data_IF_378565807339
#
_entry.id   IF_378565807339
#
_cell.length_a   1.000
_cell.length_b   1.000
_cell.length_c   1.000
_cell.angle_alpha   90.00
_cell.angle_beta   90.00
_cell.angle_gamma   90.00
#
_symmetry.space_group_name_H-M   'P 1'
#
loop_
_entity.id
_entity.type
_entity.pdbx_description
1 polymer ?
#
# COMPACT_ATOMS: atom_id res chain seq x y z
N UNK A 1 -71.30 -17.52 15.58
CA UNK A 1 -70.54 -17.45 14.19
C UNK A 1 -69.00 -17.22 15.13
N UNK A 2 -68.08 -18.26 14.75
CA UNK A 2 -66.73 -18.27 15.42
C UNK A 2 -67.08 -19.59 16.54
N UNK A 3 -66.91 -20.84 16.42
CA UNK A 3 -65.96 -21.65 17.01
C UNK A 3 -64.73 -22.48 16.80
N UNK A 4 -64.15 -23.01 17.85
CA UNK A 4 -63.00 -23.96 18.14
C UNK A 4 -61.87 -22.83 18.72
N UNK A 5 -61.20 -22.99 19.93
CA UNK A 5 -60.94 -24.07 20.86
C UNK A 5 -60.55 -25.21 20.60
N UNK A 6 -59.40 -25.36 21.24
CA UNK A 6 -58.27 -26.63 21.81
C UNK A 6 -57.04 -25.98 22.23
N UNK A 7 -56.24 -25.83 23.25
CA UNK A 7 -56.64 -26.72 24.78
C UNK A 7 -55.64 -28.09 24.43
N UNK A 8 -54.41 -28.26 24.86
CA UNK A 8 -54.24 -29.16 26.29
C UNK A 8 -52.61 -29.02 26.64
N UNK A 9 -52.29 -29.14 27.39
CA UNK A 9 -50.91 -29.62 28.82
C UNK A 9 -50.33 -30.84 28.22
N UNK A 10 -49.43 -31.10 28.75
CA UNK A 10 -48.40 -31.70 29.01
C UNK A 10 -48.74 -33.12 29.85
N UNK A 11 -48.35 -34.12 29.94
CA UNK A 11 -48.54 -35.41 31.01
C UNK A 11 -46.87 -36.13 30.44
N UNK A 12 -46.09 -36.62 31.84
CA UNK A 12 -44.40 -36.88 32.47
C UNK A 12 -44.64 -38.38 31.94
N UNK A 13 -43.23 -38.97 31.06
CA UNK A 13 -42.41 -39.64 31.70
C UNK A 13 -41.34 -40.47 31.41
N UNK A 14 -40.63 -40.76 31.57
CA UNK A 14 -39.50 -41.49 31.84
C UNK A 14 -38.27 -41.10 32.28
N UNK A 15 -37.52 -41.96 33.99
CA UNK A 15 -36.71 -41.47 34.52
C UNK A 15 -36.22 -42.90 34.56
N UNK A 16 -34.86 -42.89 33.86
CA UNK A 16 -34.01 -43.98 34.60
C UNK A 16 -32.49 -43.33 34.09
N UNK A 17 -31.70 -44.13 35.28
CA UNK A 17 -30.55 -44.14 35.36
C UNK A 17 -29.52 -43.06 35.21
N UNK A 18 -28.74 -42.70 36.21
CA UNK A 18 -27.56 -42.01 36.33
C UNK A 18 -26.62 -43.06 35.98
N UNK A 19 -25.30 -42.98 34.83
CA UNK A 19 -24.36 -43.60 34.86
C UNK A 19 -23.21 -42.94 34.80
N UNK A 20 -22.80 -41.99 36.18
CA UNK A 20 -21.80 -41.58 36.09
C UNK A 20 -20.37 -41.89 35.37
N UNK A 21 -20.33 -42.02 34.15
CA UNK A 21 -18.85 -42.68 33.30
C UNK A 21 -17.69 -40.89 33.65
N UNK A 22 -17.11 -41.69 34.42
CA UNK A 22 -15.83 -40.23 34.07
C UNK A 22 -15.54 -40.06 33.04
N UNK A 23 -16.01 -38.62 32.73
CA UNK A 23 -15.70 -37.76 31.62
C UNK A 23 -13.73 -38.23 31.05
N UNK A 24 -13.59 -39.13 30.39
CA UNK A 24 -12.07 -38.38 30.37
C UNK A 24 -11.90 -37.06 29.55
N UNK A 25 -10.39 -36.52 29.78
CA UNK A 25 -10.12 -35.31 29.11
C UNK A 25 -10.82 -35.42 27.65
N UNK A 26 -11.45 -33.71 27.55
CA UNK A 26 -12.03 -33.53 26.47
C UNK A 26 -10.58 -33.73 25.37
N UNK A 27 -10.62 -34.25 24.34
CA UNK A 27 -9.65 -34.48 23.44
C UNK A 27 -9.56 -32.36 22.98
N UNK A 28 -7.63 -32.06 23.74
CA UNK A 28 -7.17 -30.66 23.27
C UNK A 28 -7.85 -30.44 21.70
N UNK A 29 -8.67 -29.45 21.36
CA UNK A 29 -9.27 -28.91 20.45
C UNK A 29 -7.43 -28.34 19.98
N UNK A 30 -7.56 -29.45 18.92
CA UNK A 30 -6.22 -29.17 17.99
C UNK A 30 -6.80 -27.73 17.33
N UNK A 31 -5.73 -26.76 17.75
CA UNK A 31 -6.04 -25.53 17.19
C UNK A 31 -5.39 -25.52 15.70
N UNK A 32 -6.38 -25.77 14.71
CA UNK A 32 -6.62 -25.96 13.42
C UNK A 32 -5.41 -24.42 13.33
N UNK A 33 -4.43 -24.45 12.45
CA UNK A 33 -3.50 -23.22 12.34
C UNK A 33 -4.63 -22.80 11.32
N UNK A 34 -4.35 -21.26 11.46
CA UNK A 34 -4.92 -20.58 10.58
C UNK A 34 -4.35 -20.62 9.24
N UNK A 35 -5.56 -20.46 8.42
CA UNK A 35 -5.03 -20.76 6.68
C UNK A 35 -3.65 -20.22 6.55
N UNK A 36 -3.32 -20.12 5.32
CA UNK A 36 -1.92 -19.95 5.12
C UNK A 36 -2.13 -18.35 4.43
N UNK A 37 -3.45 -18.33 3.60
CA UNK A 37 -3.34 -17.17 3.73
C UNK A 37 -3.86 -15.88 4.42
N UNK A 38 -4.81 -16.34 5.22
CA UNK A 38 -5.03 -15.16 6.56
C UNK A 38 -3.91 -14.50 6.89
N UNK A 39 -2.76 -15.72 7.46
CA UNK A 39 -1.08 -15.29 7.79
C UNK A 39 -0.54 -13.70 7.10
N UNK A 40 -0.82 -13.91 6.09
CA UNK A 40 -0.64 -12.96 5.09
C UNK A 40 -0.85 -11.51 5.78
N UNK A 41 -2.41 -11.71 5.64
CA UNK A 41 -2.69 -10.56 6.68
C UNK A 41 -2.50 -10.26 8.19
N UNK A 42 -2.21 -11.06 8.49
CA UNK A 42 -2.07 -10.99 10.48
C UNK A 42 -0.51 -10.41 10.47
N UNK A 43 0.88 -10.05 9.85
CA UNK A 43 1.68 -9.34 10.65
C UNK A 43 1.40 -8.25 9.99
N UNK A 44 0.84 -7.58 9.10
CA UNK A 44 0.86 -6.19 8.77
C UNK A 44 -0.45 -5.34 9.74
N UNK A 45 -1.90 -6.40 10.09
CA UNK A 45 -2.47 -6.33 11.07
C UNK A 45 -1.96 -5.99 12.84
N UNK A 46 -1.78 -6.91 12.80
CA UNK A 46 -0.63 -6.82 14.03
C UNK A 46 0.29 -5.70 14.30
N UNK A 47 1.22 -5.39 13.33
CA UNK A 47 2.05 -4.55 12.97
C UNK A 47 1.25 -2.82 13.69
N UNK A 48 -0.03 -2.76 12.92
CA UNK A 48 -0.76 -1.50 12.63
C UNK A 48 -1.18 -1.43 13.89
N UNK A 49 -2.04 -2.53 14.11
CA UNK A 49 -2.45 -2.12 15.89
C UNK A 49 -1.36 -1.91 17.00
N UNK A 50 0.16 -2.31 16.69
CA UNK A 50 0.44 -2.58 18.09
C UNK A 50 1.05 -0.79 18.23
N UNK A 51 0.81 0.26 16.55
CA UNK A 51 0.69 1.20 16.84
C UNK A 51 -0.56 1.96 16.68
N UNK A 52 -1.46 1.67 16.36
CA UNK A 52 -2.52 2.06 16.70
C UNK A 52 -3.58 1.97 18.20
N UNK A 53 -3.27 1.37 19.01
CA UNK A 53 -3.61 1.21 20.15
C UNK A 53 -5.21 1.76 20.35
N UNK A 54 -6.67 0.90 20.80
CA UNK A 54 -7.88 1.54 20.21
C UNK A 54 -8.38 2.07 21.40
N UNK A 55 -7.36 2.22 22.59
CA UNK A 55 -7.80 3.34 23.77
C UNK A 55 -6.96 4.42 23.93
N UNK A 56 -6.07 4.33 22.92
CA UNK A 56 -5.31 6.00 22.22
C UNK A 56 -5.67 6.42 21.31
N UNK A 57 -7.10 6.07 20.75
CA UNK A 57 -7.18 6.54 19.20
C UNK A 57 -8.67 6.59 19.40
N UNK A 58 -9.12 6.79 20.49
CA UNK A 58 -10.71 6.97 21.11
C UNK A 58 -10.96 8.00 20.08
N UNK A 59 -12.69 8.05 19.85
CA UNK A 59 -13.43 9.28 19.12
C UNK A 59 -13.27 10.59 20.81
N UNK A 60 -12.71 11.90 19.89
CA UNK A 60 -12.74 12.58 20.79
C UNK A 60 -11.50 12.68 21.93
N UNK A 61 -10.21 12.05 21.40
CA UNK A 61 -9.04 12.00 21.86
C UNK A 61 -8.17 13.23 21.61
N UNK A 62 -7.82 14.12 22.74
CA UNK A 62 -6.96 15.10 22.24
C UNK A 62 -5.66 15.36 21.07
N UNK A 63 -5.89 16.48 20.28
CA UNK A 63 -4.85 16.89 19.20
C UNK A 63 -3.52 16.26 20.24
N UNK A 64 -3.27 16.60 21.49
CA UNK A 64 -2.32 16.75 22.69
C UNK A 64 -1.74 15.13 22.43
N UNK A 65 -2.43 13.76 23.07
CA UNK A 65 -2.89 12.80 22.74
C UNK A 65 -2.42 11.90 21.29
N UNK A 66 -2.37 12.63 20.85
CA UNK A 66 -2.57 11.46 19.16
C UNK A 66 -0.90 12.04 18.63
N UNK A 67 -0.34 13.12 19.03
CA UNK A 67 0.70 13.42 18.53
C UNK A 67 2.03 12.30 18.54
N UNK A 68 1.98 11.95 19.44
CA UNK A 68 3.12 10.92 19.44
C UNK A 68 2.65 9.85 18.76
N UNK A 69 1.70 9.22 18.45
CA UNK A 69 0.81 8.38 17.56
C UNK A 69 1.17 8.55 15.73
N UNK A 70 0.90 10.00 15.86
CA UNK A 70 0.96 10.13 14.43
C UNK A 70 2.60 9.88 13.79
N UNK A 71 3.52 10.48 15.05
CA UNK A 71 5.08 10.64 14.79
C UNK A 71 5.63 9.44 14.37
N UNK A 72 4.83 8.21 15.14
CA UNK A 72 5.08 6.99 15.33
C UNK A 72 4.86 6.41 14.10
N UNK A 73 3.26 7.14 13.59
CA UNK A 73 2.92 6.54 12.20
C UNK A 73 4.02 6.74 10.65
N UNK A 74 4.26 7.63 11.08
CA UNK A 74 5.53 8.30 9.85
C UNK A 74 6.56 7.48 10.24
N UNK A 75 7.09 7.99 11.44
CA UNK A 75 8.63 7.29 11.43
C UNK A 75 8.30 5.29 11.47
N UNK A 76 7.74 4.49 11.38
CA UNK A 76 7.48 3.39 11.92
C UNK A 76 6.89 2.82 10.05
N UNK A 77 6.69 3.79 9.79
CA UNK A 77 6.28 3.46 8.05
C UNK A 77 5.07 2.70 7.94
N UNK A 78 4.21 3.22 8.98
CA UNK A 78 2.94 2.93 8.64
C UNK A 78 1.81 2.72 7.99
N UNK A 79 2.19 3.44 7.09
CA UNK A 79 1.92 3.66 5.36
C UNK A 79 2.17 2.81 4.60
N UNK A 80 3.32 1.73 4.68
CA UNK A 80 4.00 0.84 4.47
C UNK A 80 2.96 -0.27 4.58
N UNK A 81 2.63 -0.75 5.54
CA UNK A 81 2.06 -1.58 6.26
C UNK A 81 0.41 -1.36 5.81
N UNK A 82 -0.22 -0.27 5.36
CA UNK A 82 -1.26 -0.59 4.82
C UNK A 82 -1.25 -0.37 3.24
N UNK A 83 -0.30 -0.34 2.75
CA UNK A 83 -0.08 -0.69 1.10
C UNK A 83 0.33 -1.58 0.75
N UNK A 84 0.81 -2.63 2.03
CA UNK A 84 0.69 -4.02 2.23
C UNK A 84 -0.92 -4.70 2.00
N UNK A 85 -1.46 -4.19 3.11
CA UNK A 85 -2.95 -4.32 3.54
C UNK A 85 -3.81 -4.25 1.44
N UNK A 86 -3.65 -2.90 1.68
CA UNK A 86 -4.48 -2.38 0.16
C UNK A 86 -3.91 -3.71 -0.64
N UNK A 87 -2.66 -3.96 -1.22
CA UNK A 87 -2.42 -5.19 -2.06
C UNK A 87 -2.51 -6.05 -2.08
N UNK A 88 -2.65 -6.95 -1.03
CA UNK A 88 -3.48 -7.86 -0.76
C UNK A 88 -4.64 -8.02 -0.64
N UNK A 89 -5.52 -6.92 0.05
CA UNK A 89 -7.47 -6.82 -0.81
C UNK A 89 -7.19 -6.57 -2.20
N UNK A 90 -6.39 -5.90 -3.27
CA UNK A 90 -6.84 -5.71 -4.64
C UNK A 90 -6.65 -7.02 -5.06
N UNK A 91 -5.52 -7.94 -4.40
CA UNK A 91 -5.46 -9.25 -5.25
C UNK A 91 -6.91 -10.09 -4.87
N UNK A 92 -6.94 -10.00 -3.85
CA UNK A 92 -7.97 -11.21 -2.73
C UNK A 92 -9.44 -10.50 -3.33
N UNK A 93 -9.60 -9.47 -3.46
CA UNK A 93 -10.53 -9.26 -4.08
C UNK A 93 -11.11 -9.39 -5.32
N UNK A 94 -10.10 -9.36 -6.46
CA UNK A 94 -10.09 -10.14 -7.20
C UNK A 94 -10.63 -11.34 -7.23
N UNK A 95 -10.29 -12.60 -6.43
CA UNK A 95 -11.03 -13.82 -6.32
C UNK A 95 -12.27 -13.96 -5.78
N UNK A 96 -12.27 -13.41 -4.80
CA UNK A 96 -13.19 -13.49 -3.79
C UNK A 96 -14.53 -12.59 -3.85
N UNK A 97 -14.35 -11.09 -4.41
CA UNK A 97 -15.05 -9.99 -4.03
C UNK A 97 -15.74 -9.67 -2.77
N UNK A 98 -16.97 -9.43 -2.80
CA UNK A 98 -17.69 -8.99 -2.28
C UNK A 98 -17.12 -8.32 -0.68
N UNK A 99 -17.26 -8.49 0.36
CA UNK A 99 -16.50 -7.90 1.78
C UNK A 99 -15.50 -7.49 1.17
N UNK A 100 -14.53 -8.24 0.52
CA UNK A 100 -13.14 -7.56 0.53
C UNK A 100 -12.83 -6.14 -0.29
N UNK A 101 -13.66 -5.49 -1.23
CA UNK A 101 -13.85 -5.12 -1.73
C UNK A 101 -14.09 -3.83 -1.24
N UNK A 102 -15.10 -3.84 0.14
CA UNK A 102 -15.55 -2.61 0.26
C UNK A 102 -13.96 -2.35 1.69
N UNK A 103 -13.64 -3.09 2.45
CA UNK A 103 -12.55 -3.38 3.43
C UNK A 103 -11.29 -2.57 2.51
N UNK A 104 -11.16 -2.93 1.27
CA UNK A 104 -10.02 -2.22 0.22
C UNK A 104 -10.38 -0.65 0.01
N UNK A 105 -11.63 -0.21 0.20
CA UNK A 105 -11.39 1.04 0.17
C UNK A 105 -11.87 1.34 1.45
N UNK A 106 -11.51 1.23 2.15
CA UNK A 106 -11.65 1.07 3.97
C UNK A 106 -10.31 1.82 3.96
N UNK A 107 -9.77 1.05 4.14
CA UNK A 107 -8.09 0.69 4.06
C UNK A 107 -7.72 1.66 3.27
N UNK A 108 -7.69 1.63 2.04
CA UNK A 108 -7.76 2.85 0.78
C UNK A 108 -7.54 4.27 1.57
N UNK A 109 -8.41 4.44 2.27
CA UNK A 109 -8.83 5.63 3.02
C UNK A 109 -7.94 5.58 4.24
N UNK A 110 -7.53 5.23 5.04
CA UNK A 110 -6.38 5.04 5.83
C UNK A 110 -5.25 5.22 5.08
N UNK A 111 -4.98 4.78 4.40
CA UNK A 111 -3.80 5.14 3.70
C UNK A 111 -3.58 6.71 3.19
N UNK A 112 -4.20 6.68 1.96
CA UNK A 112 -4.88 7.97 1.35
C UNK A 112 -4.53 9.48 2.69
N UNK A 113 -5.44 9.29 4.06
CA UNK A 113 -5.37 10.28 4.94
C UNK A 113 -3.45 9.98 5.25
N UNK A 114 -2.53 8.99 5.66
CA UNK A 114 -1.32 8.87 6.09
C UNK A 114 -0.54 9.27 5.08
N UNK A 115 -0.72 8.95 4.04
CA UNK A 115 -0.26 9.84 2.82
C UNK A 115 0.17 11.19 2.61
N UNK A 116 -1.42 11.91 2.81
CA UNK A 116 -1.38 13.35 2.62
C UNK A 116 -0.66 14.10 3.80
N UNK A 117 -0.32 13.74 4.69
CA UNK A 117 0.20 14.41 5.93
C UNK A 117 1.36 14.24 5.52
N UNK A 118 1.87 12.82 5.51
CA UNK A 118 3.56 12.23 5.28
C UNK A 118 3.94 13.31 3.81
N UNK A 119 3.09 13.59 2.79
CA UNK A 119 3.38 14.32 1.73
C UNK A 119 3.46 15.55 1.98
N UNK A 120 2.74 16.26 2.88
CA UNK A 120 3.33 17.48 2.99
C UNK A 120 4.10 18.00 4.21
N UNK A 121 4.24 17.23 4.90
CA UNK A 121 5.61 17.08 5.87
C UNK A 121 7.20 17.23 4.71
N UNK A 122 7.00 16.05 3.72
CA UNK A 122 8.26 15.71 2.67
C UNK A 122 8.30 17.30 2.25
N UNK A 123 7.16 17.93 1.10
CA UNK A 123 7.58 19.60 0.92
C UNK A 123 7.87 20.16 1.80
N UNK A 124 7.27 20.48 2.88
CA UNK A 124 8.09 21.37 3.71
C UNK A 124 9.68 21.36 4.40
N UNK A 125 9.60 19.82 4.68
CA UNK A 125 11.28 19.45 4.66
C UNK A 125 12.32 20.21 3.70
N UNK A 126 11.35 19.80 2.23
CA UNK A 126 12.11 20.49 0.80
C UNK A 126 12.54 21.18 0.90
N UNK A 127 11.52 22.22 0.96
CA UNK A 127 11.32 23.66 1.21
C UNK A 127 12.49 24.53 1.87
N UNK A 128 12.70 23.62 3.24
CA UNK A 128 13.47 23.74 4.19
C UNK A 128 15.21 23.23 3.58
N UNK A 129 15.06 22.04 3.10
CA UNK A 129 16.56 21.61 2.12
C UNK A 129 17.08 22.81 1.21
N UNK A 130 15.96 23.48 0.60
CA UNK A 130 16.52 24.51 -0.74
C UNK A 130 16.77 25.63 -0.48
N UNK A 131 17.00 25.80 1.30
CA UNK A 131 16.35 27.38 1.31
C UNK A 131 15.47 27.85 1.08
N UNK A 132 14.25 27.96 1.15
CA UNK A 132 13.04 28.82 0.53
C UNK A 132 12.89 29.86 1.52
N UNK A 133 12.60 30.51 1.19
CA UNK A 133 12.35 32.25 2.37
C UNK A 133 11.38 32.23 3.17
N UNK A 134 11.50 32.29 4.69
CA UNK A 134 10.95 32.25 5.60
C UNK A 134 8.97 32.49 5.50
N UNK A 135 8.58 33.12 4.66
CA UNK A 135 7.32 33.63 4.83
C UNK A 135 7.05 31.84 3.72
N UNK A 136 7.54 31.51 2.96
CA UNK A 136 7.30 30.43 2.34
C UNK A 136 6.97 29.00 2.93
N UNK A 137 8.12 28.72 3.60
CA UNK A 137 8.35 28.01 4.58
C UNK A 137 6.97 28.10 5.68
N UNK A 138 6.51 29.34 6.16
CA UNK A 138 5.32 29.77 7.53
C UNK A 138 4.15 28.90 6.44
N UNK A 139 3.75 29.68 5.33
CA UNK A 139 2.74 28.89 4.28
C UNK A 139 2.43 27.81 4.13
N UNK A 140 3.53 27.12 3.88
CA UNK A 140 3.66 25.53 3.53
C UNK A 140 3.33 24.91 4.75
N UNK A 141 3.67 25.61 6.22
CA UNK A 141 3.46 25.36 7.33
C UNK A 141 2.61 25.25 7.74
N UNK A 142 1.50 26.13 7.43
CA UNK A 142 -0.28 26.47 7.33
C UNK A 142 -0.69 25.28 7.23
N UNK A 143 -0.02 24.56 5.92
CA UNK A 143 -0.79 23.78 5.10
C UNK A 143 -0.36 22.34 5.50
N UNK A 144 0.59 22.05 6.03
CA UNK A 144 1.07 20.80 6.74
C UNK A 144 0.15 20.47 8.22
N UNK A 145 0.04 21.91 8.83
CA UNK A 145 -0.90 21.38 10.00
C UNK A 145 -2.30 21.42 9.88
N UNK A 146 -2.85 21.55 8.62
CA UNK A 146 -3.49 21.93 7.70
C UNK A 146 -4.21 20.11 7.53
N UNK A 147 -3.18 19.81 6.83
CA UNK A 147 -3.35 18.03 6.39
C UNK A 147 -2.81 16.96 8.27
N UNK A 148 -2.68 17.62 8.99
CA UNK A 148 -2.31 16.72 10.72
C UNK A 148 -3.44 17.08 11.06
N UNK A 149 -4.63 18.24 10.71
CA UNK A 149 -5.97 18.11 11.33
C UNK A 149 -6.64 17.33 10.58
N UNK A 150 -6.66 16.97 9.21
CA UNK A 150 -7.44 16.03 8.62
C UNK A 150 -7.11 14.44 8.95
N UNK A 151 -6.04 14.15 9.67
CA UNK A 151 -5.18 13.09 9.71
C UNK A 151 -5.82 12.89 11.53
N UNK A 152 -5.97 14.07 12.43
CA UNK A 152 -6.61 13.75 13.42
C UNK A 152 -7.94 13.28 13.34
N UNK A 153 -8.62 13.94 12.46
CA UNK A 153 -10.18 13.34 12.59
C UNK A 153 -10.55 11.77 12.06
N UNK A 154 -9.85 11.74 10.99
CA UNK A 154 -10.22 10.36 10.24
C UNK A 154 -9.01 8.94 11.06
N UNK A 155 -8.23 9.56 12.50
CA UNK A 155 -7.56 8.13 12.93
C UNK A 155 -8.38 7.34 13.76
N UNK A 156 -9.65 7.97 14.55
CA UNK A 156 -10.52 7.35 15.01
C UNK A 156 -11.25 5.91 14.41
N UNK A 157 -11.46 6.17 12.96
CA UNK A 157 -11.92 4.98 11.87
C UNK A 157 -10.77 4.28 12.22
N UNK A 158 -9.82 4.02 12.39
CA UNK A 158 -8.24 3.38 12.09
C UNK A 158 -8.66 1.74 12.59
N UNK A 159 -8.48 1.88 14.15
CA UNK A 159 -8.94 0.65 14.30
C UNK A 159 -10.31 -0.13 14.36
N UNK A 160 -11.53 0.30 14.64
CA UNK A 160 -12.50 -0.23 13.67
C UNK A 160 -12.54 -0.59 12.16
N UNK A 161 -11.26 -0.01 11.48
CA UNK A 161 -11.27 -0.51 10.36
C UNK A 161 -10.62 -1.68 10.30
N UNK A 162 -9.49 -2.01 11.20
CA UNK A 162 -8.99 -2.76 11.47
C UNK A 162 -9.11 -4.46 12.01
N UNK A 163 -10.62 -3.90 12.81
CA UNK A 163 -11.35 -4.95 13.61
C UNK A 163 -12.19 -5.47 12.65
N UNK A 164 -12.73 -4.64 11.75
CA UNK A 164 -13.48 -5.40 10.45
C UNK A 164 -12.86 -6.29 9.65
N UNK A 165 -11.78 -5.72 9.00
CA UNK A 165 -10.58 -6.09 8.08
C UNK A 165 -10.72 -7.99 8.54
N UNK A 166 -10.02 -8.06 10.21
CA UNK A 166 -9.98 -8.94 10.74
C UNK A 166 -10.99 -9.93 11.18
N UNK A 167 -12.56 -9.79 11.31
CA UNK A 167 -13.62 -10.44 11.28
C UNK A 167 -14.15 -10.95 9.95
N UNK A 168 -13.83 -10.07 8.73
CA UNK A 168 -14.50 -10.65 7.58
C UNK A 168 -13.05 -11.48 6.72
N UNK A 169 -11.69 -11.42 7.36
CA UNK A 169 -11.00 -12.67 6.72
C UNK A 169 -11.30 -13.86 7.38
N UNK A 170 -11.82 -13.74 8.62
CA UNK A 170 -11.98 -15.14 9.35
C UNK A 170 -13.56 -15.91 8.78
N UNK A 171 -13.90 -15.18 7.82
CA UNK A 171 -15.57 -15.08 7.60
C UNK A 171 -15.10 -15.88 5.75
N UNK A 172 -14.32 -15.59 5.11
CA UNK A 172 -13.69 -16.07 3.71
C UNK A 172 -13.61 -17.66 4.04
N UNK A 173 -14.11 -18.56 2.64
CA UNK A 173 -13.78 -19.57 2.29
C UNK A 173 -12.50 -19.83 1.87
N UNK A 174 -11.59 -19.23 2.46
CA UNK A 174 -10.30 -19.48 1.90
C UNK A 174 -10.08 -20.81 0.62
N UNK A 175 -9.17 -20.96 0.03
CA UNK A 175 -8.97 -21.84 -1.25
C UNK A 175 -7.67 -22.69 -0.15
N UNK A 176 -7.61 -24.26 -0.69
CA UNK A 176 -6.21 -24.67 -0.13
C UNK A 176 -5.05 -23.94 -0.81
N UNK A 177 -3.92 -24.02 -0.04
CA UNK A 177 -2.45 -23.79 -0.91
C UNK A 177 -2.04 -23.46 -2.19
N UNK A 178 -2.76 -24.80 -2.85
CA UNK A 178 -2.19 -24.88 -4.29
C UNK A 178 -3.30 -24.06 -5.40
N UNK A 179 -4.45 -24.57 -4.53
CA UNK A 179 -5.39 -23.46 -5.59
C UNK A 179 -5.14 -21.79 -5.50
N UNK A 180 -4.68 -21.85 -4.10
CA UNK A 180 -4.85 -20.62 -3.88
C UNK A 180 -3.49 -19.37 -4.62
N UNK A 181 -2.26 -20.65 -4.79
CA UNK A 181 -1.23 -19.98 -5.53
C UNK A 181 -1.46 -20.16 -6.67
N UNK A 182 -2.44 -20.89 -7.44
CA UNK A 182 -2.89 -20.74 -9.16
C UNK A 182 -3.75 -19.66 -8.82
N UNK A 183 -4.66 -19.07 -8.08
CA UNK A 183 -5.54 -18.27 -8.57
C UNK A 183 -4.90 -16.54 -8.00
N UNK A 184 -4.30 -16.50 -7.07
CA UNK A 184 -3.16 -15.49 -7.29
C UNK A 184 -2.02 -15.23 -8.27
N UNK A 185 -1.70 -15.82 -8.72
CA UNK A 185 -0.90 -16.08 -10.26
C UNK A 185 -1.55 -15.20 -11.18
N UNK A 186 -3.06 -16.18 -11.45
CA UNK A 186 -4.27 -15.26 -12.74
C UNK A 186 -4.13 -14.42 -12.25
N UNK A 187 -4.78 -14.02 -11.02
CA UNK A 187 -4.72 -12.54 -10.45
C UNK A 187 -3.69 -11.23 -10.96
N UNK A 188 -2.69 -11.72 -10.78
CA UNK A 188 -1.51 -11.00 -10.99
C UNK A 188 -1.22 -10.75 -12.56
N UNK A 189 -1.11 -12.35 -13.00
CA UNK A 189 -1.26 -11.71 -15.26
C UNK A 189 -1.87 -10.79 -15.26
N UNK A 190 -3.52 -10.64 -14.46
CA UNK A 190 -4.91 -10.16 -14.98
C UNK A 190 -4.21 -8.69 -14.46
N UNK A 191 -3.43 -8.30 -13.45
CA UNK A 191 -3.01 -6.99 -12.86
C UNK A 191 -1.99 -6.65 -14.11
N UNK A 192 -1.01 -7.30 -14.37
CA UNK A 192 0.38 -7.04 -15.19
C UNK A 192 -0.02 -6.50 -16.76
N UNK A 193 -1.44 -7.37 -17.34
CA UNK A 193 -2.12 -7.32 -18.69
C UNK A 193 -2.84 -5.78 -18.81
N UNK A 194 -3.36 -5.42 -17.27
CA UNK A 194 -4.16 -4.07 -17.64
C UNK A 194 -2.65 -3.40 -17.55
N UNK A 195 -1.59 -3.17 -16.91
CA UNK A 195 -0.21 -2.40 -17.39
C UNK A 195 0.60 -2.27 -18.15
N UNK A 196 0.55 -3.32 -19.00
CA UNK A 196 0.94 -3.13 -20.11
C UNK A 196 0.71 -2.39 -21.32
N UNK A 197 -0.66 -1.76 -21.06
CA UNK A 197 -1.25 -0.91 -22.11
C UNK A 197 -0.21 0.59 -22.38
N UNK A 198 0.79 0.54 -21.72
CA UNK A 198 1.96 1.79 -21.54
C UNK A 198 1.27 3.08 -22.49
N UNK A 199 -0.23 3.92 -22.34
CA UNK A 199 -0.69 4.70 -22.94
C UNK A 199 -0.86 6.22 -22.02
N UNK A 200 -0.12 6.08 -21.31
CA UNK A 200 0.48 6.99 -20.20
C UNK A 200 0.78 8.38 -21.17
N UNK A 201 -0.07 9.58 -20.52
CA UNK A 201 0.42 10.80 -21.13
C UNK A 201 1.85 11.36 -20.62
N UNK A 202 2.84 11.72 -20.48
CA UNK A 202 3.82 11.92 -20.16
C UNK A 202 3.82 13.23 -19.71
N UNK A 203 3.23 14.43 -20.73
CA UNK A 203 2.96 16.13 -20.09
C UNK A 203 2.06 16.25 -18.99
N UNK A 204 1.70 15.02 -18.54
CA UNK A 204 0.58 15.03 -17.15
C UNK A 204 1.30 14.75 -15.80
N UNK A 205 1.74 15.50 -15.15
CA UNK A 205 2.39 15.00 -13.74
C UNK A 205 1.72 13.43 -12.91
N UNK A 206 0.33 14.17 -12.96
CA UNK A 206 -0.62 12.92 -12.01
C UNK A 206 -1.29 12.05 -12.68
N UNK A 207 -2.15 12.25 -13.99
CA UNK A 207 -2.72 10.97 -14.72
C UNK A 207 -1.70 10.86 -15.31
N UNK A 208 -0.31 10.68 -15.54
CA UNK A 208 0.93 10.19 -16.64
C UNK A 208 1.55 9.32 -16.00
N UNK A 209 2.74 10.51 -15.26
CA UNK A 209 4.22 9.96 -14.80
C UNK A 209 3.33 9.48 -13.43
N UNK A 210 3.03 10.07 -12.68
CA UNK A 210 2.11 9.60 -11.38
C UNK A 210 1.71 8.00 -11.31
N UNK A 211 0.59 8.05 -12.32
CA UNK A 211 0.16 6.95 -12.51
C UNK A 211 0.88 5.62 -12.77
N UNK A 212 1.79 5.83 -14.09
CA UNK A 212 2.87 4.78 -14.38
C UNK A 212 3.16 4.53 -13.28
N UNK A 213 4.18 5.16 -12.46
CA UNK A 213 4.96 4.54 -11.33
C UNK A 213 3.69 3.88 -10.16
N UNK A 214 2.81 4.45 -10.19
CA UNK A 214 1.78 3.95 -9.28
C UNK A 214 1.98 2.46 -9.41
N UNK A 215 1.50 2.51 -10.75
CA UNK A 215 1.03 1.13 -11.28
C UNK A 215 2.05 -0.24 -11.19
N UNK A 216 3.43 0.73 -11.55
CA UNK A 216 4.56 -0.03 -11.53
C UNK A 216 4.91 -0.79 -10.34
N UNK A 217 4.94 0.21 -9.24
CA UNK A 217 4.73 -0.15 -7.92
C UNK A 217 3.92 -0.88 -7.34
N UNK A 218 2.55 -1.29 -7.50
CA UNK A 218 1.88 -2.05 -7.17
C UNK A 218 1.92 -3.80 -7.46
N UNK A 219 2.89 -3.71 -8.96
CA UNK A 219 3.39 -5.05 -9.12
C UNK A 219 4.82 -5.19 -7.73
N UNK A 220 5.76 -4.46 -7.47
CA UNK A 220 6.86 -5.18 -6.24
C UNK A 220 5.68 -4.87 -5.13
N UNK A 221 4.92 -4.03 -4.61
CA UNK A 221 4.36 -4.17 -3.43
C UNK A 221 3.13 -5.66 -2.86
N UNK A 222 2.77 -6.25 -4.76
CA UNK A 222 1.92 -7.81 -4.29
C UNK A 222 3.03 -8.66 -4.13
N UNK A 223 4.39 -8.85 -4.41
CA UNK A 223 5.45 -9.61 -4.51
C UNK A 223 5.79 -9.46 -3.12
N UNK A 224 6.08 -8.28 -2.36
CA UNK A 224 6.33 -8.32 -1.40
C UNK A 224 5.29 -8.57 0.16
N UNK A 225 4.00 -8.48 -0.40
CA UNK A 225 3.13 -8.71 0.61
C UNK A 225 2.42 -9.87 0.47
N UNK A 226 2.86 -11.19 -0.42
CA UNK A 226 2.34 -11.93 -0.28
C UNK A 226 2.78 -13.11 0.78
N UNK A 227 4.13 -12.63 1.50
CA UNK A 227 4.59 -13.01 2.85
C UNK A 227 5.09 -14.55 2.12
N UNK A 228 5.81 -14.62 1.08
CA UNK A 228 6.93 -15.65 0.66
C UNK A 228 6.54 -16.40 -0.30
N UNK A 229 5.22 -16.18 -0.65
CA UNK A 229 4.31 -16.98 -1.54
C UNK A 229 5.36 -16.86 -3.14
N UNK A 230 5.81 -15.91 -3.16
CA UNK A 230 6.75 -15.48 -4.16
C UNK A 230 7.77 -15.03 -3.46
N UNK A 231 9.24 -15.66 -4.14
CA UNK A 231 10.59 -15.10 -3.76
C UNK A 231 11.68 -15.22 -4.76
N UNK A 232 12.28 -14.41 -4.45
CA UNK A 232 13.57 -14.02 -5.30
C UNK A 232 14.33 -14.83 -5.87
N UNK A 233 14.96 -15.37 -7.05
CA UNK A 233 15.67 -16.40 -7.57
C UNK A 233 16.71 -15.84 -8.59
N UNK A 234 17.91 -15.78 -8.64
CA UNK A 234 18.74 -16.08 -9.56
C UNK A 234 18.99 -16.80 -10.47
N UNK A 235 19.32 -16.34 -12.06
CA UNK A 235 19.77 -17.34 -13.01
C UNK A 235 18.03 -17.74 -13.84
N UNK A 236 17.72 -17.71 -12.85
CA UNK A 236 15.53 -18.28 -13.89
C UNK A 236 15.29 -16.63 -14.61
N UNK A 237 15.40 -16.95 -15.77
CA UNK A 237 14.64 -15.69 -16.84
C UNK A 237 15.35 -14.27 -17.00
N UNK A 238 16.30 -14.52 -17.64
CA UNK A 238 17.43 -13.30 -17.86
C UNK A 238 16.94 -12.19 -18.70
N UNK A 239 17.03 -11.14 -18.55
CA UNK A 239 17.05 -9.75 -19.08
C UNK A 239 18.11 -8.87 -19.51
N UNK A 240 19.01 -9.48 -20.56
CA UNK A 240 20.54 -9.05 -20.32
C UNK A 240 20.73 -7.32 -20.57
N UNK A 241 19.61 -6.95 -20.64
CA UNK A 241 19.48 -5.07 -20.26
C UNK A 241 20.11 -4.98 -18.77
N UNK A 242 19.33 -5.60 -17.89
CA UNK A 242 19.40 -5.39 -16.46
C UNK A 242 20.44 -6.45 -15.79
N UNK A 243 21.01 -7.26 -16.32
CA UNK A 243 22.04 -8.17 -15.97
C UNK A 243 23.14 -7.56 -14.44
N UNK A 244 23.36 -6.37 -14.91
CA UNK A 244 24.28 -5.32 -14.02
C UNK A 244 23.28 -4.92 -12.96
N UNK A 245 21.83 -4.91 -12.10
CA UNK A 245 21.24 -4.35 -11.05
C UNK A 245 21.33 -5.39 -10.36
N UNK A 246 22.52 -6.63 -10.37
CA UNK A 246 22.39 -7.41 -9.39
C UNK A 246 23.77 -7.10 -8.07
N UNK A 247 24.54 -5.96 -9.11
CA UNK A 247 25.74 -5.33 -8.27
C UNK A 247 25.14 -4.03 -7.75
N UNK A 248 23.99 -3.09 -8.49
CA UNK A 248 23.57 -2.09 -8.43
C UNK A 248 23.08 -2.29 -7.04
N UNK A 249 23.65 -0.87 -6.38
CA UNK A 249 23.17 -0.55 -5.32
C UNK A 249 21.61 -0.71 -4.74
N UNK A 250 20.70 -0.44 -5.72
CA UNK A 250 19.45 -1.06 -5.62
C UNK A 250 18.69 -2.18 -5.20
N UNK A 251 19.62 -3.41 -5.32
CA UNK A 251 19.81 -4.98 -4.90
C UNK A 251 19.65 -5.18 -3.17
N UNK A 252 20.72 -4.28 -2.92
CA UNK A 252 20.69 -4.12 -1.55
C UNK A 252 19.90 -3.17 -0.46
N UNK A 253 18.31 -3.06 -1.32
CA UNK A 253 17.68 -1.94 -0.57
C UNK A 253 16.95 -2.89 0.20
N UNK A 254 16.11 -1.86 1.33
CA UNK A 254 14.92 -2.50 1.99
C UNK A 254 14.12 -3.18 1.42
N UNK A 255 13.61 -2.72 0.73
CA UNK A 255 12.56 -2.92 -1.03
C UNK A 255 13.18 -4.42 -1.87
N UNK A 256 14.49 -4.15 -1.94
CA UNK A 256 14.69 -5.62 -2.47
C UNK A 256 15.20 -6.72 -1.57
N UNK A 257 14.07 -6.64 -0.61
CA UNK A 257 14.30 -7.94 0.92
C UNK A 257 12.92 -8.61 0.48
N UNK A 258 12.70 -9.80 -0.23
CA UNK A 258 11.14 -10.56 -0.38
C UNK A 258 11.85 -12.28 0.56
N UNK A 259 11.27 -11.91 1.69
CA UNK A 259 11.78 -12.94 2.75
C UNK A 259 11.04 -14.17 2.56
N UNK A 260 12.03 -15.36 2.49
CA UNK A 260 10.97 -17.06 2.12
C UNK A 260 9.97 -17.03 3.31
N UNK A 261 8.83 -17.79 3.73
CA UNK A 261 8.18 -17.92 4.49
C UNK A 261 8.31 -19.16 4.55
N UNK A 262 9.06 -20.43 5.95
CA UNK A 262 9.32 -21.42 5.53
C UNK A 262 7.45 -22.66 6.00
N UNK A 263 6.24 -22.18 5.52
CA UNK A 263 5.51 -22.17 5.67
C UNK A 263 4.81 -22.61 4.37
N UNK A 264 5.58 -21.79 3.63
CA UNK A 264 4.86 -21.84 1.48
C UNK A 264 5.73 -23.08 1.43
N UNK A 265 5.60 -24.07 0.97
CA UNK A 265 5.82 -25.35 0.58
C UNK A 265 6.14 -25.45 -0.76
N UNK A 266 5.86 -24.23 -1.72
CA UNK A 266 6.13 -24.05 -3.21
C UNK A 266 6.45 -22.75 -3.51
N UNK A 267 6.75 -21.57 -3.33
CA UNK A 267 7.17 -20.44 -3.75
C UNK A 267 7.05 -20.60 -5.18
N UNK A 268 6.42 -19.50 -5.59
CA UNK A 268 6.82 -18.73 -7.19
C UNK A 268 8.64 -18.34 -7.32
N UNK A 269 9.06 -18.61 -7.97
CA UNK A 269 10.59 -18.38 -8.03
C UNK A 269 10.45 -17.05 -9.04
N UNK A 270 10.34 -15.65 -8.63
CA UNK A 270 10.46 -14.14 -9.58
C UNK A 270 11.95 -14.30 -10.14
N UNK A 271 12.01 -14.25 -11.03
CA UNK A 271 13.57 -13.92 -11.68
C UNK A 271 13.99 -12.29 -11.04
N UNK A 272 15.23 -12.38 -10.56
CA UNK A 272 15.64 -11.41 -9.84
C UNK A 272 15.81 -10.01 -10.72
N UNK A 273 16.02 -10.30 -11.53
CA UNK A 273 16.50 -9.00 -12.49
C UNK A 273 15.31 -8.56 -12.92
N UNK A 274 14.21 -9.16 -13.00
CA UNK A 274 12.48 -8.54 -13.67
C UNK A 274 12.29 -7.68 -12.18
N UNK A 275 12.10 -8.20 -10.97
CA UNK A 275 12.06 -7.12 -9.48
C UNK A 275 12.62 -6.22 -9.49
N UNK A 276 14.36 -6.41 -9.97
CA UNK A 276 15.19 -5.36 -9.91
C UNK A 276 15.01 -4.22 -10.93
N UNK A 277 15.00 -4.67 -12.31
CA UNK A 277 14.80 -3.78 -13.08
C UNK A 277 12.96 -2.77 -13.23
N UNK A 278 12.30 -3.70 -12.51
CA UNK A 278 10.95 -2.55 -11.60
C UNK A 278 11.24 -1.84 -10.87
N UNK A 279 12.44 -1.96 -9.94
CA UNK A 279 12.39 -1.40 -8.81
C UNK A 279 13.02 -0.27 -9.47
N UNK A 280 13.96 -0.24 -10.05
CA UNK A 280 14.88 0.52 -11.15
C UNK A 280 14.24 1.67 -11.31
N UNK A 281 12.64 1.14 -12.16
CA UNK A 281 12.16 2.10 -12.84
C UNK A 281 11.31 2.89 -12.28
N UNK A 282 10.61 2.29 -10.71
CA UNK A 282 9.46 2.50 -9.91
C UNK A 282 10.55 4.14 -8.76
N UNK A 283 11.91 3.88 -8.79
CA UNK A 283 12.94 4.91 -8.13
C UNK A 283 13.01 5.70 -9.12
N UNK A 284 13.48 5.42 -10.34
CA UNK A 284 13.57 6.70 -11.35
C UNK A 284 12.78 7.64 -11.72
N UNK A 285 11.60 7.12 -12.29
CA UNK A 285 10.18 7.74 -12.43
C UNK A 285 9.93 8.46 -10.79
N UNK A 286 10.04 8.04 -9.79
CA UNK A 286 10.08 8.41 -8.12
C UNK A 286 10.82 9.78 -7.59
N UNK A 287 12.03 9.53 -8.35
CA UNK A 287 12.81 11.09 -8.44
C UNK A 287 12.47 11.94 -9.30
N UNK A 288 11.92 11.84 -10.59
CA UNK A 288 11.09 12.40 -11.69
C UNK A 288 10.21 13.58 -10.83
N UNK A 289 9.38 12.60 -10.28
CA UNK A 289 7.99 12.96 -9.96
C UNK A 289 8.15 13.97 -8.61
N UNK A 290 8.70 13.67 -7.42
CA UNK A 290 9.33 14.41 -6.58
C UNK A 290 9.99 15.37 -7.04
N UNK A 291 10.95 15.55 -7.79
CA UNK A 291 11.68 16.87 -8.46
C UNK A 291 10.23 17.65 -8.62
N UNK A 292 9.37 17.33 -9.91
CA UNK A 292 8.64 18.12 -10.16
C UNK A 292 7.73 18.40 -9.06
N UNK A 293 6.65 17.53 -8.34
CA UNK A 293 5.81 17.93 -7.31
C UNK A 293 6.33 18.98 -6.09
N UNK A 294 7.68 18.94 -5.88
CA UNK A 294 8.26 19.75 -4.88
C UNK A 294 8.48 21.23 -5.23
N UNK A 295 8.81 21.50 -6.77
CA UNK A 295 8.80 22.23 -7.13
C UNK A 295 7.56 23.07 -7.47
N UNK A 296 6.19 22.43 -7.81
CA UNK A 296 4.63 22.81 -7.68
C UNK A 296 4.51 22.98 -6.18
N UNK A 297 4.76 22.48 -5.01
CA UNK A 297 4.89 22.86 -3.61
C UNK A 297 5.33 24.25 -3.26
N UNK A 298 6.15 24.10 -3.52
CA UNK A 298 7.49 25.46 -3.27
C UNK A 298 6.25 26.65 -4.01
N UNK A 299 6.29 26.55 -5.20
CA UNK A 299 5.43 27.83 -5.83
C UNK A 299 4.31 27.74 -5.54
N UNK A 300 3.62 27.13 -4.53
CA UNK A 300 2.09 26.74 -3.83
C UNK A 300 2.61 28.04 -2.52
N UNK A 301 3.41 27.95 -1.66
CA UNK A 301 4.22 28.30 -0.71
C UNK A 301 4.67 30.21 -1.16
N UNK A 302 5.25 30.33 -2.29
CA UNK A 302 5.29 31.73 -2.37
C UNK A 302 4.24 32.39 -3.14
N UNK A 303 3.41 31.64 -4.01
CA UNK A 303 1.64 31.96 -3.82
C UNK A 303 1.41 32.78 -2.77
N UNK A 304 1.13 31.66 -1.74
CA UNK A 304 0.47 32.44 -0.48
C UNK A 304 1.43 32.91 0.23
N UNK A 305 2.44 33.12 0.74
CA UNK A 305 2.83 34.05 1.04
C UNK A 305 2.83 35.38 0.52
N UNK A 306 3.26 35.53 -1.16
CA UNK A 306 2.80 36.98 -1.67
C UNK A 306 1.35 37.37 -1.13
N UNK A 307 0.64 36.33 -1.41
CA UNK A 307 -0.57 36.48 -0.69
C UNK A 307 -1.18 37.17 0.47
N UNK A 308 -0.49 36.84 1.10
CA UNK A 308 -0.53 37.08 3.23
C UNK A 308 0.26 38.34 3.57
N UNK A 309 0.98 38.67 2.34
CA UNK A 309 1.83 40.11 2.10
C UNK A 309 0.86 41.57 1.65
N UNK A 310 0.20 41.14 0.93
CA UNK A 310 -0.57 41.97 0.21
C UNK A 310 -0.12 42.47 -1.33
N UNK A 311 0.72 41.68 -1.62
CA UNK A 311 1.44 41.50 -3.30
C UNK A 311 1.50 40.30 -3.43
N UNK A 312 0.32 39.97 -4.42
CA UNK A 312 -0.10 38.59 -5.06
C UNK A 312 1.32 38.74 -6.30
N UNK A 313 1.19 37.44 -6.38
CA UNK A 313 2.29 37.00 -7.37
C UNK A 313 1.10 36.23 -8.80
N UNK A 314 1.54 36.01 -9.78
CA UNK A 314 0.86 35.27 -10.66
C UNK A 314 1.40 33.92 -10.32
N UNK A 315 1.10 32.54 -10.61
CA UNK A 315 1.46 31.24 -10.36
C UNK A 315 2.74 30.96 -11.51
N UNK A 316 2.47 31.42 -12.51
CA UNK A 316 3.68 31.32 -13.62
C UNK A 316 4.98 32.20 -12.93
N UNK A 317 4.94 32.99 -12.13
CA UNK A 317 6.11 33.96 -11.60
C UNK A 317 6.41 32.90 -10.18
N UNK A 318 5.75 32.68 -9.30
CA UNK A 318 5.36 31.76 -8.17
C UNK A 318 6.52 30.75 -8.48
N UNK A 319 5.59 29.78 -9.86
CA UNK A 319 6.92 28.87 -10.31
C UNK A 319 8.13 28.87 -10.89
N UNK A 320 8.49 29.87 -11.60
CA UNK A 320 9.71 30.54 -12.06
C UNK A 320 10.68 30.46 -10.60
N UNK A 321 10.14 31.09 -9.96
CA UNK A 321 10.82 31.34 -8.30
C UNK A 321 11.21 30.23 -7.90
N UNK A 322 10.09 28.94 -8.09
CA UNK A 322 11.01 28.03 -6.88
C UNK A 322 11.54 26.62 -8.11
N UNK A 323 11.40 27.14 -9.29
CA UNK A 323 12.01 26.43 -10.27
C UNK A 323 13.27 26.76 -10.07
N UNK A 324 13.80 28.31 -10.10
CA UNK A 324 15.30 28.49 -10.45
C UNK A 324 16.16 28.54 -8.42
N UNK A 325 15.32 28.79 -7.66
CA UNK A 325 15.69 28.32 -6.12
C UNK A 325 16.18 26.83 -6.52
N UNK A 326 15.35 25.79 -6.75
CA UNK A 326 15.51 24.42 -6.95
C UNK A 326 16.82 23.78 -7.76
N UNK A 327 16.79 24.66 -8.66
CA UNK A 327 17.99 24.28 -9.97
C UNK A 327 19.21 24.88 -9.07
N UNK A 328 19.27 25.93 -8.09
CA UNK A 328 19.85 26.70 -7.27
C UNK A 328 20.76 25.31 -6.34
N UNK A 329 19.75 25.02 -5.36
CA UNK A 329 19.99 24.15 -4.30
C UNK A 329 20.06 23.25 -4.50
N UNK A 330 19.31 22.43 -5.07
CA UNK A 330 18.83 21.18 -5.00
C UNK A 330 19.88 20.29 -6.28
N UNK A 331 20.59 19.24 -5.95
CA UNK A 331 21.56 18.65 -6.50
C UNK A 331 21.04 17.25 -7.45
N UNK A 332 19.80 17.08 -6.78
CA UNK A 332 19.02 15.85 -7.42
C UNK A 332 17.75 16.77 -8.47
N UNK A 333 17.80 18.19 -8.57
CA UNK A 333 16.96 18.43 -9.12
C UNK A 333 16.72 18.14 -11.18
N UNK A 334 15.75 17.92 -11.59
CA UNK A 334 15.32 17.29 -13.24
C UNK A 334 14.99 18.72 -13.42
N UNK A 335 15.65 19.44 -14.49
CA UNK A 335 15.16 20.12 -15.19
C UNK A 335 13.78 20.11 -15.80
N UNK A 336 14.10 18.94 -16.78
CA UNK A 336 12.90 18.84 -17.77
C UNK A 336 12.29 17.20 -17.21
N UNK A 337 11.12 16.94 -16.14
CA UNK A 337 10.49 15.83 -15.47
C UNK A 337 9.90 15.15 -16.88
N UNK A 338 9.14 15.90 -17.63
CA UNK A 338 8.66 15.11 -18.62
C UNK A 338 9.53 14.52 -19.62
N UNK A 339 10.63 15.15 -20.12
CA UNK A 339 11.67 14.34 -21.16
C UNK A 339 12.03 13.09 -19.87
N UNK A 340 12.54 13.39 -18.70
CA UNK A 340 12.93 12.12 -18.30
C UNK A 340 11.92 11.11 -18.00
N UNK A 341 10.54 11.81 -17.99
CA UNK A 341 9.68 10.58 -17.50
C UNK A 341 9.70 9.63 -18.81
N UNK A 342 9.33 10.21 -20.53
CA UNK A 342 9.71 9.88 -21.72
C UNK A 342 10.17 9.33 -21.86
N UNK A 343 11.38 9.34 -21.21
CA UNK A 343 12.67 8.17 -21.40
C UNK A 343 12.61 6.91 -20.52
N UNK A 344 11.83 6.99 -19.29
CA UNK A 344 11.59 5.90 -18.67
C UNK A 344 10.49 5.02 -19.37
N UNK A 345 9.94 5.39 -19.59
CA UNK A 345 8.66 4.98 -20.53
C UNK A 345 9.19 4.22 -21.76
N UNK A 346 10.08 5.37 -22.74
CA UNK A 346 10.82 4.50 -23.73
C UNK A 346 11.68 3.42 -23.63
N UNK A 347 11.85 2.71 -22.10
CA UNK A 347 13.09 2.31 -22.23
C UNK A 347 11.92 0.87 -21.66
N UNK A 348 10.92 1.27 -20.77
CA UNK A 348 9.91 0.06 -20.68
C UNK A 348 9.27 -0.63 -21.31
N UNK A 349 9.03 0.25 -22.73
CA UNK A 349 8.31 -0.29 -24.15
C UNK A 349 9.26 -1.19 -25.03
N UNK A 350 10.76 -0.72 -24.76
CA UNK A 350 11.92 -1.40 -25.53
C UNK A 350 12.26 -2.68 -25.13
N UNK A 351 12.28 -2.47 -23.61
CA UNK A 351 12.53 -3.83 -22.89
C UNK A 351 11.36 -4.89 -23.12
N UNK A 352 10.67 -4.36 -23.19
CA UNK A 352 9.07 -5.54 -22.74
C UNK A 352 8.60 -5.79 -21.72
N UNK A 353 9.49 -5.14 -20.46
CA UNK A 353 9.53 -5.86 -19.32
C UNK A 353 7.93 -6.53 -18.57
N UNK A 354 7.00 -5.22 -18.64
CA UNK A 354 6.29 -6.25 -18.35
C UNK A 354 5.39 -7.31 -18.84
N UNK A 355 5.41 -7.52 -20.19
CA UNK A 355 5.03 -8.47 -20.92
C UNK A 355 5.65 -9.60 -20.89
N UNK A 356 7.07 -9.33 -20.83
CA UNK A 356 8.19 -10.60 -19.77
C UNK A 356 7.47 -11.19 -18.64
N UNK A 357 7.71 -10.11 -18.17
CA UNK A 357 7.04 -10.92 -16.62
C UNK A 357 5.49 -11.74 -16.47
N UNK A 358 4.89 -10.86 -17.22
CA UNK A 358 3.32 -11.48 -17.15
C UNK A 358 3.04 -12.86 -17.75
N UNK A 359 4.01 -13.01 -19.28
CA UNK A 359 4.37 -14.65 -19.93
C UNK A 359 4.91 -15.27 -18.33
N UNK A 360 6.45 -15.10 -17.98
CA UNK A 360 6.50 -15.41 -16.97
C UNK A 360 5.69 -16.11 -15.94
N UNK A 361 4.88 -15.12 -15.32
CA UNK A 361 3.97 -15.46 -14.04
C UNK A 361 2.68 -16.71 -14.79
N UNK A 362 2.42 -16.32 -15.98
CA UNK A 362 1.46 -17.37 -16.26
C UNK A 362 2.39 -18.60 -16.88
N UNK A 363 3.72 -18.55 -17.34
CA UNK A 363 4.09 -20.01 -17.43
C UNK A 363 4.84 -20.52 -16.17
N UNK A 364 4.55 -20.08 -15.14
CA UNK A 364 4.74 -20.84 -13.70
C UNK A 364 3.05 -21.76 -13.12
N UNK A 365 2.37 -21.09 -13.48
CA UNK A 365 0.91 -21.51 -13.24
C UNK A 365 0.20 -22.77 -14.35
N UNK A 366 0.90 -22.66 -15.48
CA UNK A 366 0.75 -23.08 -16.67
C UNK A 366 -1.33 -22.83 -17.24
N UNK A 367 -1.38 -21.35 -17.42
CA UNK A 367 -2.52 -20.85 -17.62
C UNK A 367 -2.49 -19.70 -19.06
#
# INVERSE_FOLDING_TARGET
MRLRLLTFTTVLLFSLCLGARAAGPLPACEHVAAPLEVLRFEAPLKSLREFLPPDKVARGAKPEALDPLIDAIVEKDARGLLFKLEGLLRIYDGIYGGALKKLRVDVKRAEDLVGWYSEKLEYLDYARKIEAPGPVVEAMGKVRDASKGELYDGMPEFPETLDRLQAELGKVDWERQRDDRVSVMRELARELKKYERLDYDMTDLQGGIHELRRNLRWILIYIQALDGLMVLEKGVGRINEYSYLEGHPIAKSKFSKVEPNPRVKKPVQVPVEYFLALSKLVQEIGVIKSSAENVEAVAGGYFEAARESGKPISHKKALKMARDLARENDPDFVEDPHAAARQSLKELKRTGLLRKLRKWVEDEVGI
#
